data_IF_530804276106
#
_entry.id   IF_530804276106
#
_cell.length_a   1.000
_cell.length_b   1.000
_cell.length_c   1.000
_cell.angle_alpha   90.00
_cell.angle_beta   90.00
_cell.angle_gamma   90.00
#
_symmetry.space_group_name_H-M   'P 1'
#
loop_
_entity.id
_entity.type
_entity.pdbx_description
1 polymer ?
#
# COMPACT_ATOMS: atom_id res chain seq x y z
N UNK A 1 -32.15 12.61 12.08
CA UNK A 1 -31.73 11.42 11.38
C UNK A 1 -30.86 11.84 10.43
N UNK A 2 -29.89 11.19 10.97
CA UNK A 2 -28.41 11.48 9.83
C UNK A 2 -28.06 9.96 9.00
N UNK A 3 -28.52 9.82 7.86
CA UNK A 3 -27.81 9.12 7.22
C UNK A 3 -26.35 8.95 7.19
N UNK A 4 -25.18 7.65 7.79
CA UNK A 4 -24.52 7.21 7.30
C UNK A 4 -24.49 6.29 5.75
N UNK A 5 -23.96 7.18 5.03
CA UNK A 5 -23.41 6.87 3.58
C UNK A 5 -22.18 5.94 3.74
N UNK A 6 -22.34 4.47 4.24
CA UNK A 6 -21.48 3.64 3.53
C UNK A 6 -21.03 3.56 2.20
N UNK A 7 -19.99 3.65 1.78
CA UNK A 7 -19.52 2.95 0.51
C UNK A 7 -19.48 1.63 0.45
N UNK A 8 -20.70 1.38 -0.17
CA UNK A 8 -21.14 -0.44 -1.11
C UNK A 8 -19.70 -1.03 -1.00
N UNK A 9 -20.00 -2.36 -0.55
CA UNK A 9 -18.65 -2.87 -0.38
C UNK A 9 -18.58 -2.98 -2.68
N UNK A 10 -17.72 -2.91 -2.82
CA UNK A 10 -17.20 -3.12 -4.43
C UNK A 10 -17.10 -5.00 -4.53
N UNK A 11 -18.00 -5.36 -4.76
CA UNK A 11 -18.27 -6.17 -5.77
C UNK A 11 -17.29 -5.83 -7.11
N UNK A 12 -16.69 -6.84 -7.62
CA UNK A 12 -15.25 -7.22 -8.86
C UNK A 12 -14.82 -5.72 -9.22
N UNK A 13 -13.55 -5.20 -8.12
CA UNK A 13 -13.21 -3.85 -8.84
C UNK A 13 -13.15 -4.00 -10.30
N UNK A 14 -13.69 -2.74 -10.71
CA UNK A 14 -13.96 -2.61 -11.99
C UNK A 14 -12.93 -2.80 -13.06
N UNK A 15 -12.83 -2.98 -14.07
CA UNK A 15 -11.36 -2.95 -14.71
C UNK A 15 -10.93 -1.38 -15.01
N UNK A 16 -11.43 -0.95 -14.19
CA UNK A 16 -11.41 0.89 -14.88
C UNK A 16 -11.00 1.57 -13.29
N UNK A 17 -10.73 0.66 -12.53
CA UNK A 17 -9.81 1.22 -10.75
C UNK A 17 -8.40 1.23 -11.41
N UNK A 18 -8.03 2.13 -11.01
CA UNK A 18 -6.03 2.73 -11.03
C UNK A 18 -5.45 2.90 -9.54
N UNK A 19 -4.31 2.99 -9.61
CA UNK A 19 -3.66 3.36 -7.94
C UNK A 19 -2.62 4.11 -8.61
N UNK A 20 -1.89 4.75 -8.26
CA UNK A 20 -0.53 5.50 -8.55
C UNK A 20 0.08 4.94 -7.23
N UNK A 21 1.22 4.40 -7.67
CA UNK A 21 2.11 3.36 -6.33
C UNK A 21 3.30 3.76 -6.68
N UNK A 22 4.34 3.71 -6.06
CA UNK A 22 6.08 3.26 -6.09
C UNK A 22 6.21 2.20 -6.43
N UNK A 23 7.67 1.88 -7.58
CA UNK A 23 8.23 0.76 -7.64
C UNK A 23 9.14 0.08 -6.51
N UNK A 24 8.60 -1.13 -6.42
CA UNK A 24 8.99 -2.12 -5.44
C UNK A 24 9.18 -3.57 -5.73
N UNK A 25 10.21 -3.50 -7.24
CA UNK A 25 10.45 -5.04 -7.64
C UNK A 25 11.77 -5.84 -7.04
N UNK A 26 12.34 -4.73 -5.63
CA UNK A 26 13.18 -5.77 -5.17
C UNK A 26 12.69 -5.95 -3.48
N UNK A 27 11.36 -5.63 -3.09
CA UNK A 27 10.79 -5.32 -2.13
C UNK A 27 10.36 -6.77 -1.91
N UNK A 28 9.39 -6.90 -2.69
CA UNK A 28 8.53 -7.99 -2.57
C UNK A 28 9.52 -9.23 -3.21
N UNK A 29 10.35 -9.22 -3.71
CA UNK A 29 11.53 -10.44 -3.35
C UNK A 29 12.22 -10.50 -2.37
N UNK A 30 12.71 -9.93 -1.68
CA UNK A 30 13.77 -9.52 -0.28
C UNK A 30 13.02 -10.05 0.76
N UNK A 31 11.53 -9.72 1.00
CA UNK A 31 10.65 -10.30 1.76
C UNK A 31 10.41 -11.91 1.26
N UNK A 32 10.58 -12.17 0.24
CA UNK A 32 10.42 -13.74 -0.65
C UNK A 32 11.10 -14.40 -0.15
N UNK A 33 12.59 -14.11 0.04
CA UNK A 33 13.98 -15.11 0.29
C UNK A 33 14.47 -15.53 1.37
N UNK A 34 13.68 -14.66 2.18
CA UNK A 34 14.38 -15.40 3.80
C UNK A 34 13.34 -15.24 4.87
N UNK A 35 12.40 -16.02 4.29
CA UNK A 35 12.14 -16.90 5.86
C UNK A 35 10.25 -16.22 6.28
N UNK A 36 9.31 -15.18 5.39
CA UNK A 36 8.88 -14.23 6.42
C UNK A 36 7.05 -14.29 6.07
N UNK A 37 6.08 -15.66 5.84
CA UNK A 37 5.08 -15.89 6.17
C UNK A 37 4.43 -17.21 6.26
N UNK A 38 4.86 -17.72 7.54
CA UNK A 38 4.64 -19.15 7.45
C UNK A 38 3.37 -19.18 8.37
N UNK A 39 2.32 -19.47 7.35
CA UNK A 39 1.17 -19.02 7.83
C UNK A 39 0.14 -18.56 8.99
N UNK A 40 -0.05 -17.49 8.14
CA UNK A 40 -0.71 -16.21 8.68
C UNK A 40 -2.36 -16.46 8.05
N UNK A 41 -3.17 -17.80 8.48
CA UNK A 41 -4.49 -17.89 8.79
C UNK A 41 -4.09 -18.58 7.03
N UNK A 42 -4.70 -19.59 6.96
CA UNK A 42 -4.78 -20.54 5.20
C UNK A 42 -6.05 -20.26 4.77
N UNK A 43 -6.91 -18.85 5.60
CA UNK A 43 -8.32 -18.31 4.81
C UNK A 43 -7.97 -16.87 4.23
N UNK A 44 -6.63 -16.57 4.71
CA UNK A 44 -6.18 -15.00 4.15
C UNK A 44 -5.02 -14.98 2.97
N UNK A 45 -4.45 -16.65 2.71
CA UNK A 45 -3.92 -16.74 1.54
C UNK A 45 -3.83 -16.92 0.13
N UNK A 46 -4.64 -15.66 -0.36
CA UNK A 46 -4.26 -15.14 -2.00
C UNK A 46 -3.57 -14.63 -2.60
N UNK A 47 -2.81 -14.83 -2.81
CA UNK A 47 -1.77 -13.64 -3.70
C UNK A 47 -1.02 -12.96 -2.83
N UNK A 48 0.04 -13.24 -2.05
CA UNK A 48 1.02 -12.91 -1.25
C UNK A 48 2.33 -12.08 -2.36
N UNK A 49 2.36 -11.95 -3.31
CA UNK A 49 3.14 -11.11 -4.05
C UNK A 49 2.68 -9.28 -4.64
N UNK A 50 1.98 -8.98 -3.82
CA UNK A 50 1.16 -7.80 -3.83
C UNK A 50 1.54 -6.41 -2.66
N UNK A 51 2.84 -6.60 -2.48
CA UNK A 51 3.32 -5.37 -1.82
C UNK A 51 3.75 -4.11 -2.34
N UNK A 52 2.28 -2.99 -2.32
CA UNK A 52 2.71 -1.94 -2.89
C UNK A 52 1.59 -0.66 -2.25
N UNK A 53 2.95 0.22 -1.98
CA UNK A 53 2.61 1.59 -1.58
C UNK A 53 1.97 2.55 -1.99
N UNK A 54 0.25 2.23 -1.66
CA UNK A 54 -0.85 3.64 -2.58
C UNK A 54 -0.58 4.65 -2.58
N UNK A 55 0.00 5.53 -3.50
CA UNK A 55 -0.70 7.20 -2.86
C UNK A 55 -1.60 7.50 -3.81
N UNK A 56 -2.45 6.87 -4.02
CA UNK A 56 -3.69 7.62 -4.28
C UNK A 56 -4.67 6.93 -4.88
N UNK A 57 -5.89 6.23 -4.73
CA UNK A 57 -6.81 5.34 -5.74
C UNK A 57 -7.62 6.13 -6.47
N UNK A 58 -8.04 6.21 -8.18
CA UNK A 58 -8.60 6.80 -8.90
C UNK A 58 -9.48 6.04 -9.55
N UNK A 59 -10.65 6.56 -10.23
CA UNK A 59 -11.19 5.50 -11.31
C UNK A 59 -11.44 6.26 -12.24
N UNK A 60 -10.59 5.52 -13.42
CA UNK A 60 -9.73 6.07 -14.82
C UNK A 60 -10.55 5.25 -15.66
N UNK A 61 -11.79 6.01 -16.26
CA UNK A 61 -11.96 5.76 -17.52
C UNK A 61 -10.81 5.24 -18.80
N UNK A 62 -11.28 4.59 -19.95
CA UNK A 62 -10.45 5.07 -21.12
C UNK A 62 -10.15 5.60 -21.77
N UNK A 63 -11.26 7.00 -21.45
CA UNK A 63 -11.10 8.50 -21.83
C UNK A 63 -9.99 9.53 -21.32
N UNK A 64 -10.05 9.27 -19.60
CA UNK A 64 -9.37 10.25 -18.62
C UNK A 64 -7.81 9.37 -18.49
N UNK A 65 -7.73 8.55 -19.43
CA UNK A 65 -6.28 7.09 -19.17
C UNK A 65 -4.80 8.41 -19.12
N UNK A 66 -5.14 8.64 -20.48
CA UNK A 66 -4.24 9.84 -21.00
C UNK A 66 -3.89 10.93 -20.70
N UNK A 67 -4.91 11.74 -19.81
CA UNK A 67 -4.59 12.66 -19.80
C UNK A 67 -4.27 12.20 -17.97
N UNK A 68 -4.69 11.15 -17.51
CA UNK A 68 -3.74 11.03 -16.24
C UNK A 68 -1.98 10.88 -16.36
N UNK A 69 -1.98 9.63 -17.64
CA UNK A 69 -0.76 9.57 -17.91
C UNK A 69 0.04 10.36 -18.01
N UNK A 70 -0.55 11.79 -18.84
CA UNK A 70 0.03 12.99 -19.39
C UNK A 70 0.87 13.51 -18.01
N UNK A 71 0.37 14.07 -16.77
CA UNK A 71 0.06 14.06 -15.62
C UNK A 71 1.51 13.68 -15.16
N UNK A 72 0.93 12.28 -14.58
CA UNK A 72 2.30 11.30 -14.55
C UNK A 72 3.61 11.89 -15.13
N UNK A 73 3.53 11.96 -16.19
CA UNK A 73 5.13 11.96 -16.86
C UNK A 73 5.80 13.44 -16.90
N UNK A 74 4.62 15.00 -16.22
CA UNK A 74 4.37 16.00 -15.83
C UNK A 74 5.16 16.21 -14.39
N UNK A 75 5.20 14.98 -13.64
CA UNK A 75 5.67 15.03 -12.30
C UNK A 75 7.12 15.56 -12.16
N UNK A 76 8.02 15.57 -12.83
CA UNK A 76 9.25 15.56 -12.60
C UNK A 76 9.72 17.56 -13.08
N UNK A 77 8.76 17.71 -13.59
CA UNK A 77 8.76 19.47 -14.12
C UNK A 77 8.27 20.19 -12.82
N UNK A 78 7.31 19.06 -12.49
CA UNK A 78 6.01 20.13 -11.11
C UNK A 78 6.95 19.94 -9.87
N UNK A 79 7.33 18.73 -9.72
CA UNK A 79 8.40 18.86 -8.37
C UNK A 79 9.52 19.01 -8.40
N UNK A 80 10.14 19.57 -7.22
CA UNK A 80 11.71 19.74 -6.89
C UNK A 80 12.17 18.75 -6.60
N UNK A 81 12.81 18.17 -7.59
CA UNK A 81 13.37 16.52 -7.67
C UNK A 81 14.74 16.72 -7.07
N UNK A 82 15.37 15.83 -6.74
CA UNK A 82 16.33 15.97 -6.17
C UNK A 82 17.81 14.66 -7.09
N UNK A 83 19.32 14.47 -7.48
CA UNK A 83 20.00 13.88 -7.80
C UNK A 83 19.35 11.99 -7.47
N UNK A 84 19.45 12.43 -6.12
CA UNK A 84 19.18 11.08 -5.33
C UNK A 84 17.58 10.63 -5.20
N UNK A 85 17.07 9.64 -5.54
CA UNK A 85 15.81 9.09 -5.50
C UNK A 85 15.21 9.38 -4.09
N UNK A 86 13.95 9.37 -3.60
CA UNK A 86 13.53 9.61 -2.30
C UNK A 86 13.34 7.97 -1.87
N UNK A 87 13.60 8.04 -0.54
CA UNK A 87 13.58 7.15 0.36
C UNK A 87 12.41 6.55 1.59
N UNK A 88 11.33 5.40 1.89
CA UNK A 88 10.76 5.24 2.44
C UNK A 88 11.54 4.17 3.66
N UNK A 89 11.57 4.70 4.73
CA UNK A 89 11.38 3.61 5.79
C UNK A 89 10.04 2.69 6.48
N UNK A 90 10.45 1.39 6.63
CA UNK A 90 9.08 0.88 6.92
C UNK A 90 9.63 1.15 8.27
N UNK A 91 9.08 1.63 9.41
CA UNK A 91 9.32 2.05 10.93
C UNK A 91 8.14 1.56 11.79
N UNK A 92 7.37 1.39 11.10
CA UNK A 92 5.28 1.52 11.83
C UNK A 92 4.78 0.53 11.56
N UNK A 93 5.10 -0.35 12.50
CA UNK A 93 3.80 -1.53 12.37
C UNK A 93 2.13 -1.04 13.25
N UNK A 94 1.21 -1.23 12.40
CA UNK A 94 0.07 -0.97 12.55
C UNK A 94 -1.02 -1.08 11.88
N UNK A 95 -2.23 -1.17 12.49
CA UNK A 95 -3.44 -1.66 11.65
C UNK A 95 -4.55 -0.54 11.37
N UNK A 96 -5.72 -0.76 10.45
CA UNK A 96 -6.81 0.23 9.95
C UNK A 96 -8.02 -0.82 10.18
N UNK A 97 -8.91 0.52 10.04
CA UNK A 97 -9.96 -0.37 10.36
C UNK A 97 -10.34 -1.15 11.70
N UNK A 98 -10.03 -0.65 12.67
CA UNK A 98 -10.21 -1.64 14.08
C UNK A 98 -11.38 -1.82 14.49
N UNK A 99 -11.99 -2.71 14.85
CA UNK A 99 -13.07 -3.31 15.42
C UNK A 99 -13.28 -3.40 17.01
N UNK A 100 -11.80 -3.61 17.43
CA UNK A 100 -12.00 -3.67 18.84
C UNK A 100 -10.19 -3.65 18.75
N UNK A 101 -10.00 -3.58 20.39
CA UNK A 101 -8.44 -3.86 20.79
C UNK A 101 -7.33 -4.36 20.46
N UNK A 102 -8.08 -6.18 19.74
CA UNK A 102 -6.98 -6.90 19.18
C UNK A 102 -7.64 -7.23 17.97
N UNK A 103 -8.49 -6.72 17.21
CA UNK A 103 -9.18 -7.25 15.81
C UNK A 103 -9.08 -5.71 15.09
N UNK A 104 -8.80 -5.90 14.04
CA UNK A 104 -8.62 -5.43 12.79
C UNK A 104 -8.99 -6.10 11.17
N UNK A 105 -9.05 -5.09 9.69
CA UNK A 105 -9.32 -5.80 8.76
C UNK A 105 -7.95 -5.42 8.05
N UNK A 106 -7.00 -4.74 8.49
CA UNK A 106 -6.11 -4.35 7.57
C UNK A 106 -4.97 -4.39 8.89
N UNK A 107 -3.78 -4.77 8.40
CA UNK A 107 -2.55 -5.17 9.08
C UNK A 107 -1.18 -4.59 7.84
N UNK A 108 -0.35 -3.43 8.84
CA UNK A 108 0.12 -2.81 7.30
C UNK A 108 1.92 -2.28 8.28
N UNK A 109 2.73 -2.05 6.85
CA UNK A 109 3.70 -1.70 7.49
C UNK A 109 4.07 -0.01 6.56
N UNK A 110 4.88 0.76 7.57
CA UNK A 110 4.85 2.28 6.62
C UNK A 110 5.96 3.18 7.42
N UNK A 111 6.17 4.24 6.71
CA UNK A 111 6.92 5.05 7.58
C UNK A 111 5.99 5.68 8.62
N UNK A 112 6.72 5.98 9.80
CA UNK A 112 6.25 6.94 10.82
C UNK A 112 5.85 8.81 10.10
N UNK A 113 7.15 9.09 9.13
CA UNK A 113 7.54 10.40 8.80
C UNK A 113 7.82 10.18 7.19
N UNK A 114 6.59 9.88 6.40
CA UNK A 114 6.81 9.92 4.77
C UNK A 114 7.39 11.26 4.36
N UNK A 115 8.24 10.90 3.60
CA UNK A 115 8.68 12.20 2.73
C UNK A 115 7.55 13.43 2.29
N UNK A 116 8.01 14.53 2.58
CA UNK A 116 6.84 15.86 1.98
C UNK A 116 6.79 15.09 0.26
N UNK A 117 7.46 14.76 -0.12
CA UNK A 117 7.22 14.95 -1.69
C UNK A 117 5.89 13.52 -2.83
N UNK A 118 5.77 12.42 -1.68
CA UNK A 118 4.97 11.75 -1.67
C UNK A 118 3.29 12.58 -1.87
N UNK A 119 3.38 13.40 -0.30
CA UNK A 119 1.77 13.98 -0.22
C UNK A 119 1.83 15.23 -1.47
N UNK A 120 2.69 15.89 -1.89
CA UNK A 120 3.00 16.24 -2.92
C UNK A 120 2.54 15.91 -4.18
N UNK A 121 2.64 14.63 -4.85
CA UNK A 121 2.01 14.13 -5.68
C UNK A 121 1.05 13.73 -5.83
N UNK A 122 0.68 12.77 -4.21
CA UNK A 122 -0.91 12.71 -4.21
C UNK A 122 -1.95 14.41 -4.09
N UNK A 123 -0.97 15.34 -4.09
CA UNK A 123 -2.27 16.92 -3.88
C UNK A 123 -2.53 17.08 -5.54
N UNK A 124 -1.26 17.13 -6.44
CA UNK A 124 -1.12 17.15 -7.84
C UNK A 124 -2.23 16.80 -8.50
N UNK A 125 -2.58 14.88 -8.21
CA UNK A 125 -3.67 14.36 -8.71
C UNK A 125 -5.09 14.44 -7.84
N UNK A 126 -4.86 14.98 -6.51
CA UNK A 126 -6.32 15.38 -6.52
C UNK A 126 -6.79 16.71 -7.37
N UNK A 127 -5.88 17.73 -7.36
CA UNK A 127 -6.30 19.07 -7.73
C UNK A 127 -6.39 18.93 -9.35
N UNK A 128 -6.08 17.92 -10.19
CA UNK A 128 -6.49 17.79 -11.25
C UNK A 128 -7.93 16.73 -11.44
N UNK A 129 -8.47 16.67 -10.40
CA UNK A 129 -9.66 15.71 -10.26
C UNK A 129 -9.70 14.04 -9.87
N UNK A 130 -8.52 13.84 -10.42
CA UNK A 130 -8.07 12.29 -10.48
C UNK A 130 -8.38 11.04 -9.58
N UNK A 131 -8.02 12.23 -7.97
CA UNK A 131 -8.10 11.57 -6.68
C UNK A 131 -9.03 11.98 -6.11
N UNK A 132 -10.04 11.28 -5.74
CA UNK A 132 -11.53 11.85 -4.88
C UNK A 132 -11.54 11.91 -3.49
N UNK A 133 -10.93 10.89 -2.95
CA UNK A 133 -10.53 10.06 -1.80
C UNK A 133 -10.35 11.44 -0.70
N UNK A 134 -11.01 12.09 -0.03
CA UNK A 134 -10.80 13.23 0.87
C UNK A 134 -9.53 13.34 2.00
N UNK A 135 -9.28 11.77 2.34
CA UNK A 135 -8.36 11.52 3.95
C UNK A 135 -7.33 11.57 3.76
N UNK A 136 -6.44 12.01 4.98
CA UNK A 136 -5.14 12.17 4.84
C UNK A 136 -4.44 10.46 3.84
N UNK A 137 -3.41 11.15 3.21
CA UNK A 137 -2.71 10.72 2.19
C UNK A 137 -2.02 9.68 3.70
N UNK A 138 -1.85 8.11 4.53
CA UNK A 138 -1.31 7.51 4.80
C UNK A 138 -0.58 6.40 3.96
N UNK A 139 0.36 6.75 3.92
CA UNK A 139 1.32 5.58 3.17
C UNK A 139 1.70 4.55 4.43
N UNK A 140 1.74 3.40 3.14
CA UNK A 140 1.67 2.34 4.03
C UNK A 140 1.99 1.12 3.17
N UNK A 141 2.31 -0.06 3.22
CA UNK A 141 2.51 -1.75 2.85
C UNK A 141 1.75 -2.47 3.45
N UNK A 142 0.05 -3.11 2.62
CA UNK A 142 -0.27 -3.77 3.49
C UNK A 142 0.46 -5.04 3.40
N UNK A 143 0.10 -5.63 4.48
CA UNK A 143 0.70 -6.73 4.97
C UNK A 143 -0.83 -7.95 5.10
N UNK A 144 -1.64 -7.66 5.55
CA UNK A 144 -2.52 -8.14 5.67
C UNK A 144 -3.79 -7.89 5.13
N UNK A 145 -5.23 -8.31 4.66
CA UNK A 145 -6.56 -7.80 4.33
C UNK A 145 -7.24 -8.50 4.11
N UNK A 146 -8.64 -8.70 5.42
CA UNK A 146 -9.80 -9.16 5.80
C UNK A 146 -11.02 -8.96 4.39
N UNK A 147 -11.02 -8.29 3.33
CA UNK A 147 -11.51 -8.25 2.24
C UNK A 147 -10.92 -9.53 1.29
N UNK A 148 -9.90 -9.82 1.53
CA UNK A 148 -8.90 -11.59 0.85
C UNK A 148 -9.05 -12.61 1.77
N UNK A 149 -10.35 -12.99 2.12
CA UNK A 149 -10.45 -13.75 2.74
C UNK A 149 -11.17 -14.82 2.36
N UNK A 150 -10.80 -16.51 1.89
CA UNK A 150 -11.14 -17.10 1.39
C UNK A 150 -11.55 -17.96 2.52
N UNK A 151 -12.89 -18.92 2.55
CA UNK A 151 -13.61 -18.47 1.40
C UNK A 151 -14.39 -16.73 2.01
N UNK A 152 -15.35 -16.38 0.46
CA UNK A 152 -15.91 -15.03 0.92
C UNK A 152 -16.68 -15.67 1.74
N UNK A 153 -17.14 -15.12 2.80
CA UNK A 153 -18.59 -14.89 3.72
C UNK A 153 -19.10 -13.53 3.16
N UNK A 154 -20.43 -13.50 3.37
CA UNK A 154 -21.44 -12.42 3.54
C UNK A 154 -20.99 -11.16 4.30
N UNK A 155 -20.44 -11.34 4.85
CA UNK A 155 -19.61 -10.32 6.00
C UNK A 155 -18.31 -10.21 6.01
N UNK A 156 -17.56 -9.13 6.09
CA UNK A 156 -16.41 -9.68 6.21
C UNK A 156 -15.78 -9.61 7.43
N UNK A 157 -14.99 -10.43 7.99
CA UNK A 157 -14.67 -10.81 9.23
C UNK A 157 -13.48 -10.34 9.76
N UNK A 158 -13.26 -9.47 10.52
CA UNK A 158 -11.78 -9.48 11.17
C UNK A 158 -10.98 -10.31 11.33
N UNK A 159 -9.40 -10.14 11.75
CA UNK A 159 -8.63 -10.98 11.69
C UNK A 159 -8.18 -10.16 13.54
N UNK A 160 -7.80 -11.60 14.14
CA UNK A 160 -7.26 -10.83 15.35
C UNK A 160 -5.46 -11.13 15.29
N UNK A 161 -5.04 -9.43 14.95
CA UNK A 161 -4.04 -9.55 14.57
C UNK A 161 -3.17 -9.38 15.89
N UNK A 162 -3.34 -9.48 17.34
CA UNK A 162 -2.69 -9.94 18.34
C UNK A 162 -2.22 -11.42 18.47
N UNK A 163 -4.01 -12.30 18.37
CA UNK A 163 -3.10 -13.36 17.99
C UNK A 163 -2.02 -13.93 16.78
N UNK A 164 -2.12 -12.49 16.12
CA UNK A 164 -1.22 -12.76 14.59
C UNK A 164 0.72 -12.90 15.39
N UNK A 165 0.80 -11.96 15.77
CA UNK A 165 1.55 -11.27 16.05
C UNK A 165 2.19 -11.88 17.15
N UNK A 166 1.81 -12.50 18.28
CA UNK A 166 2.36 -13.70 19.23
C UNK A 166 2.41 -14.83 18.43
N UNK A 167 2.19 -15.11 17.50
CA UNK A 167 3.12 -16.37 16.99
C UNK A 167 4.18 -16.32 16.62
N UNK A 168 4.99 -17.39 17.06
CA UNK A 168 6.32 -17.76 17.19
C UNK A 168 6.98 -17.21 15.86
N UNK A 169 8.26 -16.64 15.68
CA UNK A 169 8.83 -16.02 14.88
C UNK A 169 8.04 -14.46 14.27
N UNK A 170 6.99 -13.97 14.47
CA UNK A 170 6.21 -13.08 13.51
C UNK A 170 7.07 -11.66 14.28
N UNK A 171 7.25 -11.26 15.45
CA UNK A 171 7.82 -10.12 16.06
C UNK A 171 9.21 -10.32 15.73
N UNK A 172 10.29 -11.58 15.98
CA UNK A 172 11.33 -11.28 15.45
C UNK A 172 11.24 -11.12 13.80
N UNK A 173 10.39 -11.23 13.11
CA UNK A 173 10.71 -10.93 11.54
C UNK A 173 10.22 -9.38 11.59
N UNK A 174 10.12 -8.60 12.22
CA UNK A 174 9.62 -7.31 12.75
C UNK A 174 10.99 -6.66 12.90
N UNK A 175 11.83 -7.29 13.39
CA UNK A 175 13.52 -6.80 14.27
C UNK A 175 12.78 -6.19 15.90
N UNK A 176 11.33 -6.64 16.46
CA UNK A 176 10.83 -6.66 17.24
C UNK A 176 10.85 -7.80 18.60
N UNK A 177 11.44 -7.45 19.82
CA UNK A 177 11.26 -8.97 20.53
C UNK A 177 10.38 -9.15 21.10
N UNK A 178 10.05 -10.37 21.60
CA UNK A 178 8.50 -10.88 21.94
C UNK A 178 8.03 -10.43 23.38
N UNK A 179 9.42 -9.71 24.49
CA UNK A 179 9.19 -8.74 25.25
C UNK A 179 8.75 -7.20 25.31
N UNK A 180 9.05 -6.81 23.72
CA UNK A 180 8.91 -5.06 23.65
C UNK A 180 7.42 -4.82 22.92
N UNK A 181 6.73 -5.99 22.70
CA UNK A 181 5.14 -5.98 22.15
C UNK A 181 4.25 -5.94 23.17
N UNK A 182 4.21 -4.26 23.28
CA UNK A 182 2.76 -3.55 24.04
C UNK A 182 1.41 -3.31 23.50
N UNK A 183 1.14 -2.65 21.91
CA UNK A 183 0.20 -2.28 21.32
C UNK A 183 0.66 -1.79 20.28
N UNK A 184 -0.07 -1.72 19.16
CA UNK A 184 -0.04 -1.25 17.48
C UNK A 184 -0.90 0.10 18.07
N UNK A 185 -0.11 1.60 17.54
CA UNK A 185 0.95 1.21 16.41
C UNK A 185 2.53 0.93 17.04
N UNK A 186 3.61 0.77 16.66
CA UNK A 186 4.44 -0.11 17.10
C UNK A 186 5.83 0.07 15.97
N UNK A 187 6.85 0.72 16.84
CA UNK A 187 8.37 0.15 15.98
C UNK A 187 8.76 -0.98 15.54
N UNK A 188 9.18 -0.68 14.45
CA UNK A 188 9.66 -1.94 14.16
C UNK A 188 11.29 -1.70 13.09
N UNK A 189 11.99 -2.66 12.51
CA UNK A 189 12.68 -2.50 11.75
C UNK A 189 12.60 -3.23 10.19
N UNK A 190 12.13 -2.97 9.57
CA UNK A 190 12.16 -3.54 8.31
C UNK A 190 12.75 -3.03 7.19
N UNK A 191 13.67 -1.69 7.72
CA UNK A 191 14.89 -1.08 6.93
C UNK A 191 14.28 0.13 6.15
N UNK A 192 15.15 0.67 5.14
CA UNK A 192 14.77 1.68 4.25
C UNK A 192 15.46 1.64 3.00
N UNK A 193 14.54 1.84 1.86
CA UNK A 193 14.23 1.47 0.55
C UNK A 193 13.84 2.63 -0.65
N UNK A 194 14.70 3.18 -1.81
CA UNK A 194 14.57 3.72 -2.60
C UNK A 194 13.54 3.55 -3.26
N UNK A 195 12.83 4.47 -3.87
CA UNK A 195 11.96 5.11 -4.83
C UNK A 195 11.82 5.54 -5.71
N UNK A 196 12.67 4.96 -6.79
CA UNK A 196 13.22 6.03 -7.66
C UNK A 196 12.27 6.11 -9.08
N UNK A 197 10.97 5.43 -8.71
CA UNK A 197 10.10 5.61 -9.81
C UNK A 197 8.46 5.45 -9.02
N UNK A 198 7.57 6.25 -9.53
CA UNK A 198 5.96 5.97 -9.34
C UNK A 198 5.36 5.55 -10.65
N UNK A 199 4.64 4.91 -10.37
CA UNK A 199 3.86 4.48 -11.51
C UNK A 199 2.00 4.63 -11.05
N UNK A 200 1.25 4.68 -12.40
CA UNK A 200 0.06 4.44 -12.22
C UNK A 200 -0.15 2.63 -13.07
N UNK A 201 -0.45 2.06 -12.16
CA UNK A 201 -1.24 0.70 -12.22
C UNK A 201 -2.48 0.57 -12.40
N UNK A 202 -2.72 -1.18 -12.50
CA UNK A 202 -4.20 -1.35 -13.12
C UNK A 202 -4.74 -1.94 -11.73
N UNK A 203 -5.49 -1.80 -10.76
CA UNK A 203 -5.99 -2.65 -10.04
C UNK A 203 -6.91 -3.98 -10.37
N UNK A 204 -6.54 -5.25 -9.68
CA UNK A 204 -7.28 -6.45 -9.95
C UNK A 204 -6.43 -6.74 -11.20
N UNK A 205 -5.46 -6.55 -11.68
CA UNK A 205 -4.41 -7.14 -13.18
C UNK A 205 -3.25 -7.05 -11.87
N UNK A 206 -2.63 -8.22 -12.82
CA UNK A 206 -1.49 -8.91 -12.44
C UNK A 206 -0.20 -9.24 -13.65
N UNK A 207 0.67 -9.12 -13.26
CA UNK A 207 1.91 -9.87 -14.53
C UNK A 207 2.32 -10.83 -13.89
N UNK A 208 3.31 -11.42 -14.71
CA UNK A 208 3.56 -12.55 -14.86
C UNK A 208 4.45 -13.14 -13.21
N UNK A 209 5.16 -12.01 -12.43
CA UNK A 209 5.75 -11.88 -11.20
C UNK A 209 4.95 -11.74 -10.15
N UNK A 210 3.46 -11.43 -10.45
CA UNK A 210 2.06 -11.01 -9.50
C UNK A 210 2.12 -9.55 -8.60
N UNK A 211 3.09 -8.55 -9.65
CA UNK A 211 2.90 -7.25 -9.60
C UNK A 211 1.46 -6.74 -10.37
N UNK A 212 1.08 -5.34 -10.06
CA UNK A 212 0.01 -4.71 -10.95
C UNK A 212 0.62 -4.19 -12.05
N UNK A 213 -0.20 -4.37 -13.48
CA UNK A 213 0.25 -4.03 -14.09
C UNK A 213 0.54 -2.81 -14.32
N UNK A 214 1.35 -1.93 -14.59
CA UNK A 214 1.75 -0.91 -15.19
C UNK A 214 1.30 -0.04 -16.66
N UNK A 215 0.65 0.92 -16.17
CA UNK A 215 -0.10 1.46 -17.60
C UNK A 215 1.01 2.87 -17.90
N UNK A 216 1.60 3.02 -16.90
CA UNK A 216 2.81 4.09 -17.56
C UNK A 216 3.94 4.32 -15.86
N UNK A 217 5.03 4.85 -16.29
CA UNK A 217 6.03 5.19 -14.62
C UNK A 217 6.55 6.66 -15.11
N UNK A 218 6.67 7.08 -14.08
CA UNK A 218 7.57 8.83 -14.24
C UNK A 218 8.76 8.35 -13.13
N UNK A 219 9.81 9.01 -13.33
CA UNK A 219 11.00 9.23 -12.51
C UNK A 219 10.62 10.14 -10.96
N UNK A 220 11.20 9.74 -9.99
CA UNK A 220 11.10 10.56 -8.90
C UNK A 220 12.59 11.09 -8.48
N UNK A 221 13.61 11.13 -9.34
CA UNK A 221 15.29 11.80 -9.00
C UNK A 221 15.11 12.36 -10.54
N UNK A 222 16.32 13.42 -10.51
CA UNK A 222 16.61 14.03 -12.25
C UNK A 222 17.26 13.13 -12.73
N UNK A 223 17.22 12.39 -13.33
CA UNK A 223 17.86 11.97 -14.50
C UNK A 223 19.15 12.65 -14.93
N UNK A 224 20.39 12.34 -14.61
CA UNK A 224 21.87 12.79 -14.91
C UNK A 224 22.34 12.66 -16.39
N UNK A 225 21.68 13.51 -17.32
CA UNK A 225 22.25 13.85 -18.51
C UNK A 225 23.60 13.96 -18.85
#
# INVERSE_FOLDING_TARGET
>A
MAATVYPQAVSEVPADVRTVSLDWQLLAQLLLYDFFLISLDRELASHSRQSVTGLGVMNLTTESLPTALDLLHRLPTLLQLTAAPPTITLDTLDVLKRESRRRAHVLWVGPSQPEPLFSQINQIFRDEGFITDTRPLKLHMTLMNSTYRRPRTKRSQPFDYDAILHQAGVLQCFGVQESEYTELPMAVAMGSYDAPRVHLCKMGSWDTDGAYVSCGSAPLSKEVV
#
